data_IF_612481646822
#
_entry.id   IF_612481646822
#
_cell.length_a   1.000
_cell.length_b   1.000
_cell.length_c   1.000
_cell.angle_alpha   90.00
_cell.angle_beta   90.00
_cell.angle_gamma   90.00
#
_symmetry.space_group_name_H-M   'P 1'
#
loop_
_entity.id
_entity.type
_entity.pdbx_description
1 polymer ?
#
# COMPACT_ATOMS: atom_id res chain seq x y z
N UNK A 1 3.18 -5.59 13.13
CA UNK A 1 2.42 -5.33 12.48
C UNK A 1 1.24 -3.94 13.05
N UNK A 2 1.29 -2.65 12.22
CA UNK A 2 0.87 -1.33 12.67
C UNK A 2 -0.27 -1.67 11.74
N UNK A 3 -1.31 -1.68 12.38
CA UNK A 3 -2.78 -1.35 11.28
C UNK A 3 -3.32 -0.42 10.86
N UNK A 4 -2.31 0.86 10.99
CA UNK A 4 -2.41 1.68 10.17
C UNK A 4 -1.63 1.60 8.72
N UNK A 5 -0.31 0.97 8.76
CA UNK A 5 0.57 0.49 7.45
C UNK A 5 -0.78 -0.14 6.69
N UNK A 6 -1.30 -1.37 7.34
CA UNK A 6 -2.35 -1.93 6.19
C UNK A 6 -3.53 -1.31 5.94
N UNK A 7 -4.42 -0.64 7.05
CA UNK A 7 -4.99 0.46 6.05
C UNK A 7 -4.75 1.51 4.84
N UNK A 8 -3.42 2.24 4.79
CA UNK A 8 -2.80 2.80 3.83
C UNK A 8 -2.67 1.95 2.48
N UNK A 9 -2.15 0.55 2.81
CA UNK A 9 -2.43 -0.22 1.62
C UNK A 9 -3.45 -0.69 0.98
N UNK A 10 -4.31 -1.15 2.22
CA UNK A 10 -5.79 -0.86 1.55
C UNK A 10 -6.16 0.47 0.40
N UNK A 11 -6.14 1.65 0.99
CA UNK A 11 -6.38 3.08 -0.06
C UNK A 11 -5.55 3.31 -0.87
N UNK A 12 -4.08 2.60 -1.17
CA UNK A 12 -3.68 2.33 -2.11
C UNK A 12 -4.18 1.73 -3.01
N UNK A 13 -4.81 0.48 -2.88
CA UNK A 13 -5.21 -0.42 -4.28
C UNK A 13 -6.63 0.41 -4.81
N UNK A 14 -7.33 0.61 -3.53
CA UNK A 14 -8.67 1.42 -4.03
C UNK A 14 -8.20 3.17 -4.69
N UNK A 15 -7.03 3.45 -4.79
CA UNK A 15 -7.51 4.76 -5.21
C UNK A 15 -6.09 4.63 -6.78
N UNK A 16 -5.52 3.24 -6.72
CA UNK A 16 -4.36 3.32 -7.82
C UNK A 16 -3.43 4.10 -7.67
N UNK A 17 -3.41 5.02 -7.04
CA UNK A 17 -2.49 6.83 -6.83
C UNK A 17 -2.03 6.59 -5.29
N UNK A 18 -0.33 6.73 -5.19
CA UNK A 18 0.41 6.88 -4.48
C UNK A 18 -0.02 8.57 -4.04
N UNK A 19 -0.57 9.49 -4.69
CA UNK A 19 -0.69 10.60 -4.29
C UNK A 19 -2.08 10.63 -4.02
N UNK A 20 -3.65 10.38 -4.86
CA UNK A 20 -4.39 10.52 -3.89
C UNK A 20 -4.88 9.62 -2.86
N UNK A 21 -4.13 8.07 -2.69
CA UNK A 21 -4.60 7.65 -1.49
C UNK A 21 -3.90 8.22 -0.12
N UNK A 22 -2.78 8.85 -0.36
CA UNK A 22 -2.04 9.80 0.92
C UNK A 22 -2.77 10.93 0.85
N UNK A 23 -3.66 11.36 0.24
CA UNK A 23 -4.25 12.80 0.33
C UNK A 23 -5.64 12.54 1.09
N UNK A 24 -6.26 10.77 0.52
CA UNK A 24 -7.65 10.48 1.30
C UNK A 24 -6.89 9.70 2.84
N UNK A 25 -6.13 9.55 2.89
CA UNK A 25 -5.33 9.38 4.34
C UNK A 25 -5.16 10.49 5.34
N UNK A 26 -5.38 11.51 4.71
CA UNK A 26 -4.66 13.04 5.59
C UNK A 26 -3.25 13.12 5.81
N UNK A 27 -2.43 12.99 4.98
CA UNK A 27 -0.99 12.52 5.47
C UNK A 27 0.15 13.02 4.21
N UNK A 28 1.08 13.22 4.13
CA UNK A 28 1.93 13.81 2.77
C UNK A 28 2.35 12.55 2.04
N UNK A 29 2.66 11.93 0.92
CA UNK A 29 2.64 11.04 0.00
C UNK A 29 3.94 10.37 0.31
N UNK A 30 5.35 11.41 0.41
CA UNK A 30 6.25 10.60 1.41
C UNK A 30 6.11 9.77 2.71
N UNK A 31 5.67 10.13 3.15
CA UNK A 31 5.22 9.13 4.65
C UNK A 31 4.35 8.06 4.53
N UNK A 32 3.29 8.51 3.70
CA UNK A 32 2.49 7.46 3.07
C UNK A 32 3.04 5.89 1.90
N UNK A 33 4.05 6.84 1.44
CA UNK A 33 5.16 5.64 0.54
C UNK A 33 6.20 5.14 1.66
N UNK A 34 6.32 5.88 2.73
CA UNK A 34 7.37 5.06 3.26
C UNK A 34 6.61 4.24 4.22
N UNK A 35 5.55 4.10 4.62
CA UNK A 35 4.62 3.43 5.22
C UNK A 35 3.97 1.82 4.58
N UNK A 36 4.16 2.47 3.09
CA UNK A 36 3.70 0.94 2.43
C UNK A 36 4.89 0.61 2.43
N UNK A 37 5.94 0.97 2.17
CA UNK A 37 7.84 0.31 1.79
C UNK A 37 7.87 -0.25 3.42
N UNK A 38 7.73 0.26 4.47
CA UNK A 38 7.68 -0.55 5.83
C UNK A 38 6.66 -1.57 5.52
N UNK A 39 5.44 -1.73 5.21
CA UNK A 39 4.36 -3.11 5.27
C UNK A 39 5.38 -3.94 4.19
N UNK A 40 5.47 -3.68 3.80
CA UNK A 40 6.64 -4.70 2.25
C UNK A 40 7.77 -5.13 3.30
N UNK A 41 8.83 -4.20 3.72
CA UNK A 41 9.55 -4.92 4.63
C UNK A 41 9.26 -5.62 5.73
N UNK A 42 7.99 -5.94 6.23
CA UNK A 42 7.47 -6.42 7.53
C UNK A 42 7.28 -7.92 6.96
N UNK A 43 6.27 -7.84 5.64
CA UNK A 43 6.25 -9.22 5.51
C UNK A 43 7.28 -9.67 4.06
N UNK A 44 8.21 -8.96 3.72
CA UNK A 44 9.49 -9.59 3.28
C UNK A 44 9.32 -9.64 1.71
N UNK A 45 8.14 -8.91 1.23
CA UNK A 45 7.97 -8.96 0.11
C UNK A 45 7.18 -7.95 -0.41
N UNK A 46 6.62 -7.40 -1.84
CA UNK A 46 6.54 -6.44 -2.49
C UNK A 46 5.56 -6.79 -2.22
N UNK A 47 4.44 -5.48 -1.91
CA UNK A 47 2.74 -5.82 -1.91
C UNK A 47 1.79 -5.19 -3.23
N UNK A 48 3.01 -4.46 -3.95
CA UNK A 48 1.76 -3.23 -4.88
C UNK A 48 3.15 -3.35 -6.17
N UNK A 49 2.50 -3.68 -7.10
CA UNK A 49 3.41 -3.47 -8.56
C UNK A 49 3.39 -2.54 -8.99
N UNK A 50 4.83 -1.22 -8.32
CA UNK A 50 4.99 -0.03 -9.15
C UNK A 50 5.29 -0.09 -10.24
N UNK A 51 5.78 -0.75 -11.41
CA UNK A 51 5.94 -0.79 -12.79
C UNK A 51 4.38 -0.81 -13.75
N UNK A 52 3.59 -1.11 -13.04
CA UNK A 52 2.17 -1.49 -13.94
C UNK A 52 1.38 0.10 -13.35
N UNK A 53 0.92 0.33 -14.46
CA UNK A 53 0.63 2.08 -14.51
C UNK A 53 -0.67 2.12 -13.58
N UNK A 54 -1.31 0.78 -13.22
CA UNK A 54 -2.62 0.65 -12.78
C UNK A 54 -2.47 0.56 -10.82
N UNK A 55 -1.29 0.22 -10.77
CA UNK A 55 -0.52 0.36 -9.33
C UNK A 55 -0.95 -0.85 -9.00
N UNK A 56 -1.35 -2.25 -9.41
CA UNK A 56 -2.10 -3.28 -8.82
C UNK A 56 -1.45 -3.79 -7.86
N UNK A 57 -2.01 -4.88 -7.11
CA UNK A 57 -1.53 -5.84 -5.78
C UNK A 57 -1.00 -6.78 -6.74
N UNK A 58 0.48 -6.81 -6.03
CA UNK A 58 0.99 -8.05 -6.15
C UNK A 58 -0.01 -9.79 -5.90
N UNK A 59 0.66 -10.71 -6.63
CA UNK A 59 -0.22 -12.16 -5.55
C UNK A 59 0.12 -12.04 -4.20
N UNK A 60 1.17 -11.88 -3.63
CA UNK A 60 1.39 -11.64 -2.14
C UNK A 60 0.73 -10.45 -1.72
N UNK A 61 0.38 -9.29 -2.55
CA UNK A 61 -0.29 -7.96 -1.91
C UNK A 61 -2.29 -8.41 -1.79
N UNK A 62 -2.24 -9.31 -2.63
CA UNK A 62 -3.35 -9.65 -2.84
C UNK A 62 -4.30 -10.63 -1.75
N UNK A 63 -2.82 -11.86 -1.27
CA UNK A 63 -3.06 -12.91 -0.21
C UNK A 63 -3.02 -11.23 1.54
N UNK A 64 -2.27 -10.64 1.22
CA UNK A 64 -2.70 -10.01 2.38
C UNK A 64 -4.05 -8.84 2.62
N UNK A 65 -4.52 -8.40 0.98
CA UNK A 65 -6.21 -8.45 1.20
C UNK A 65 -6.85 -9.23 1.91
N UNK A 66 -6.77 -10.51 1.12
CA UNK A 66 -7.89 -11.47 1.55
C UNK A 66 -7.65 -11.95 2.74
N UNK A 67 -6.85 -11.89 4.14
CA UNK A 67 -6.69 -12.11 5.35
C UNK A 67 -7.24 -11.46 6.84
N UNK A 68 -7.28 -9.96 5.90
CA UNK A 68 -7.37 -9.04 6.77
C UNK A 68 -8.22 -7.93 6.99
#
# INVERSE_FOLDING_TARGET
MDLRQLRYFIALTEHRSFVRAADAMGITQPAFSRSIQGLEQEFGCVLVDRANKDLRPTPEGQVVLQHH
#
